data_IF_135240564899
#
_entry.id   IF_135240564899
#
_cell.length_a   1.000
_cell.length_b   1.000
_cell.length_c   1.000
_cell.angle_alpha   90.00
_cell.angle_beta   90.00
_cell.angle_gamma   90.00
#
_symmetry.space_group_name_H-M   'P 1'
#
loop_
_entity.id
_entity.type
_entity.pdbx_description
1 polymer ?
#
# COMPACT_ATOMS: atom_id res chain seq x y z
N UNK A 1 -30.19 -28.69 6.97
CA UNK A 1 -29.61 -27.46 5.99
C UNK A 1 -30.23 -27.02 4.80
N UNK A 2 -30.39 -25.84 4.60
CA UNK A 2 -31.21 -25.35 3.64
C UNK A 2 -30.10 -24.60 2.10
N UNK A 3 -30.06 -24.81 0.90
CA UNK A 3 -29.25 -24.90 0.08
C UNK A 3 -29.18 -23.36 -0.37
N UNK A 4 -27.92 -22.31 -0.02
CA UNK A 4 -28.07 -20.64 -0.26
C UNK A 4 -28.32 -20.47 -2.11
N UNK A 5 -28.30 -21.40 -2.69
CA UNK A 5 -28.63 -21.29 -4.04
C UNK A 5 -29.40 -21.45 -4.19
N UNK A 6 -30.33 -22.72 -4.08
CA UNK A 6 -31.48 -23.43 -4.72
C UNK A 6 -32.61 -23.45 -3.30
N UNK A 7 -32.75 -23.49 -2.21
CA UNK A 7 -33.71 -23.37 -1.30
C UNK A 7 -33.86 -24.61 -0.85
N UNK A 8 -33.49 -25.75 -1.29
CA UNK A 8 -33.59 -27.06 -1.17
C UNK A 8 -33.23 -27.25 0.22
N UNK A 9 -33.90 -28.04 0.99
CA UNK A 9 -33.08 -29.00 2.16
C UNK A 9 -32.13 -29.62 1.83
N UNK A 10 -31.28 -29.93 2.75
CA UNK A 10 -29.90 -30.69 2.24
C UNK A 10 -29.65 -31.10 3.93
N UNK A 11 -28.60 -32.71 3.90
CA UNK A 11 -28.52 -33.05 4.74
C UNK A 11 -27.44 -32.43 5.59
N UNK A 12 -27.54 -32.35 7.16
CA UNK A 12 -26.39 -31.24 7.93
C UNK A 12 -24.98 -31.25 7.50
N UNK A 13 -24.58 -32.55 6.53
CA UNK A 13 -22.85 -32.97 6.36
C UNK A 13 -22.65 -33.34 5.18
N UNK A 14 -23.53 -32.44 4.16
CA UNK A 14 -23.36 -32.75 2.28
C UNK A 14 -22.54 -31.13 2.17
N UNK A 15 -21.34 -31.62 1.20
CA UNK A 15 -20.42 -30.48 1.13
C UNK A 15 -20.74 -30.07 -0.13
N UNK A 16 -21.56 -30.71 -1.00
CA UNK A 16 -22.29 -29.75 -2.49
C UNK A 16 -23.82 -30.26 -2.42
N UNK A 17 -24.54 -29.65 -2.90
CA UNK A 17 -26.01 -29.62 -3.05
C UNK A 17 -26.34 -30.47 -4.60
N UNK A 18 -26.85 -31.56 -4.28
CA UNK A 18 -27.19 -32.74 -5.01
C UNK A 18 -27.86 -32.28 -5.94
N UNK A 19 -29.27 -31.36 -6.09
CA UNK A 19 -29.92 -30.76 -6.56
C UNK A 19 -29.45 -29.83 -7.62
N UNK A 20 -28.38 -28.43 -6.96
CA UNK A 20 -28.40 -27.89 -8.24
C UNK A 20 -26.49 -27.58 -8.05
N UNK A 21 -25.60 -28.37 -7.90
CA UNK A 21 -24.17 -28.32 -7.93
C UNK A 21 -23.51 -27.21 -6.79
N UNK A 22 -23.82 -26.82 -6.00
CA UNK A 22 -23.32 -26.15 -5.33
C UNK A 22 -22.64 -26.22 -4.44
N UNK A 23 -21.62 -25.75 -4.14
CA UNK A 23 -20.26 -26.54 -3.56
C UNK A 23 -19.82 -25.41 -1.84
N UNK A 24 -20.55 -25.75 -1.04
CA UNK A 24 -20.71 -24.99 0.23
C UNK A 24 -19.56 -24.63 0.94
N UNK A 25 -18.59 -25.89 0.99
CA UNK A 25 -17.12 -25.69 1.27
C UNK A 25 -16.78 -24.81 0.53
N UNK A 26 -16.37 -24.73 -0.80
CA UNK A 26 -15.88 -24.05 -2.04
C UNK A 26 -16.58 -22.59 -1.17
N UNK A 27 -17.93 -21.89 -1.11
CA UNK A 27 -18.58 -20.92 -1.15
C UNK A 27 -17.76 -20.16 0.25
N UNK A 28 -17.73 -21.11 1.75
CA UNK A 28 -17.16 -21.09 2.68
C UNK A 28 -16.01 -20.20 2.62
N UNK A 29 -15.00 -21.23 1.72
CA UNK A 29 -13.69 -20.74 1.41
C UNK A 29 -13.58 -19.55 1.22
N UNK A 30 -14.85 -19.27 -0.05
CA UNK A 30 -14.80 -18.13 -0.55
C UNK A 30 -15.09 -17.07 0.46
N UNK A 31 -16.18 -16.95 1.02
CA UNK A 31 -16.50 -15.85 2.08
C UNK A 31 -15.30 -15.87 3.25
N UNK A 32 -14.34 -16.64 3.38
CA UNK A 32 -13.49 -16.00 4.34
C UNK A 32 -12.07 -15.47 3.65
N UNK A 33 -12.33 -15.33 1.85
CA UNK A 33 -11.55 -14.79 1.06
C UNK A 33 -12.05 -13.10 0.87
N UNK A 34 -13.64 -12.91 1.10
CA UNK A 34 -14.05 -11.72 0.64
C UNK A 34 -14.54 -10.91 1.82
N UNK A 35 -14.18 -11.53 2.86
CA UNK A 35 -14.50 -10.77 4.36
C UNK A 35 -13.43 -9.77 4.60
N UNK A 36 -13.75 -8.54 3.65
CA UNK A 36 -12.58 -7.39 3.51
C UNK A 36 -12.76 -6.72 5.39
N UNK A 37 -11.61 -6.37 5.89
CA UNK A 37 -11.95 -5.86 7.18
C UNK A 37 -12.64 -4.71 7.17
N UNK A 38 -13.44 -4.36 8.24
CA UNK A 38 -14.31 -3.16 7.94
C UNK A 38 -12.72 -2.00 7.74
N UNK A 39 -13.46 -0.98 7.52
CA UNK A 39 -12.96 0.65 7.84
C UNK A 39 -12.40 0.96 8.64
N UNK A 40 -11.59 2.03 9.21
CA UNK A 40 -11.60 2.07 10.59
C UNK A 40 -12.58 3.31 10.69
N UNK A 41 -12.82 3.03 12.05
CA UNK A 41 -13.71 3.76 12.62
C UNK A 41 -13.26 5.45 12.69
N UNK A 42 -13.57 6.40 12.11
CA UNK A 42 -13.00 7.59 12.14
C UNK A 42 -14.19 9.00 12.34
N UNK A 43 -14.14 10.25 13.00
CA UNK A 43 -14.97 11.49 12.79
C UNK A 43 -15.66 11.43 11.37
N UNK A 44 -16.69 11.62 11.31
CA UNK A 44 -17.53 11.91 9.94
C UNK A 44 -16.50 13.34 9.20
N UNK A 45 -15.91 14.01 10.20
CA UNK A 45 -15.26 15.02 9.65
C UNK A 45 -13.72 14.85 8.95
N UNK A 46 -13.37 13.70 9.32
CA UNK A 46 -12.12 12.77 9.21
C UNK A 46 -12.46 11.27 8.09
N UNK A 47 -13.55 11.12 7.86
CA UNK A 47 -13.86 10.74 6.54
C UNK A 47 -12.92 10.66 5.28
N UNK A 48 -12.56 11.65 4.76
CA UNK A 48 -11.82 12.27 3.16
C UNK A 48 -11.00 12.04 3.88
N UNK A 49 -9.64 11.92 4.70
CA UNK A 49 -8.99 11.68 5.52
C UNK A 49 -8.43 9.98 5.14
N UNK A 50 -9.25 9.50 5.33
CA UNK A 50 -9.28 8.30 4.91
C UNK A 50 -8.91 7.54 3.73
N UNK A 51 -9.05 8.52 2.58
CA UNK A 51 -8.84 8.57 1.20
C UNK A 51 -7.86 9.74 0.61
N UNK A 52 -7.39 10.39 1.31
CA UNK A 52 -6.67 11.32 1.30
C UNK A 52 -5.11 10.93 1.54
N UNK A 53 -5.02 10.42 2.49
CA UNK A 53 -3.69 9.97 3.36
C UNK A 53 -3.11 9.00 2.30
N UNK A 54 -3.76 7.84 2.08
CA UNK A 54 -2.79 6.85 0.92
C UNK A 54 -2.63 7.44 -0.60
N UNK A 55 -3.11 8.29 -0.83
CA UNK A 55 -3.12 8.93 -2.06
C UNK A 55 -2.02 9.94 -2.14
N UNK A 56 -1.72 10.84 -0.82
CA UNK A 56 -0.77 11.73 -0.81
C UNK A 56 0.37 10.68 -0.37
N UNK A 57 0.42 9.55 0.39
CA UNK A 57 1.80 8.60 0.48
C UNK A 57 2.13 8.06 -0.74
N UNK A 58 1.46 8.24 -1.82
CA UNK A 58 1.72 7.34 -3.26
C UNK A 58 2.47 8.93 -4.28
N UNK A 59 1.81 9.84 -3.93
CA UNK A 59 2.28 10.81 -4.57
C UNK A 59 4.10 11.43 -3.69
N UNK A 60 3.71 11.82 -3.00
CA UNK A 60 4.95 11.90 -1.90
C UNK A 60 6.00 11.00 -2.08
N UNK A 61 5.66 9.92 -2.03
CA UNK A 61 6.54 8.76 -2.24
C UNK A 61 7.16 8.53 -3.93
N UNK A 62 6.16 9.10 -4.69
CA UNK A 62 6.82 9.34 -5.90
C UNK A 62 7.84 10.62 -6.36
N UNK A 63 7.47 11.37 -5.78
CA UNK A 63 7.90 12.84 -5.77
C UNK A 63 9.43 12.29 -5.48
N UNK A 64 9.43 11.51 -4.27
CA UNK A 64 10.95 11.50 -3.35
C UNK A 64 11.56 10.73 -4.81
N UNK A 65 11.01 9.60 -5.20
CA UNK A 65 11.96 8.68 -6.44
C UNK A 65 12.53 9.89 -7.68
N UNK A 66 11.50 10.87 -8.15
CA UNK A 66 11.70 11.49 -8.97
C UNK A 66 12.80 12.91 -8.32
N UNK A 67 12.76 13.32 -7.35
CA UNK A 67 14.45 14.31 -6.61
C UNK A 67 15.46 13.31 -6.28
N UNK A 68 15.65 11.86 -5.93
CA UNK A 68 16.34 11.03 -6.01
C UNK A 68 16.85 11.07 -7.25
N UNK A 69 16.23 10.82 -7.94
CA UNK A 69 17.09 10.65 -9.51
C UNK A 69 17.49 12.04 -10.44
N UNK A 70 16.76 12.91 -10.05
CA UNK A 70 17.64 14.60 -10.40
C UNK A 70 18.47 14.25 -9.37
N UNK A 71 18.69 13.79 -8.30
CA UNK A 71 19.77 14.09 -7.32
C UNK A 71 21.34 13.30 -8.04
N UNK A 72 20.56 11.77 -8.41
CA UNK A 72 21.62 11.38 -9.02
C UNK A 72 22.35 11.72 -10.11
N UNK A 73 21.33 12.27 -10.72
CA UNK A 73 22.08 12.64 -12.21
C UNK A 73 23.01 13.93 -12.46
N UNK A 74 22.70 14.70 -11.16
CA UNK A 74 23.89 15.58 -11.43
C UNK A 74 25.07 15.63 -11.02
N UNK A 75 26.19 15.63 -11.43
CA UNK A 75 27.52 15.43 -11.19
C UNK A 75 27.80 15.81 -9.70
N UNK A 76 27.42 17.27 -9.19
CA UNK A 76 27.64 18.16 -8.53
C UNK A 76 27.01 17.46 -7.27
N UNK A 77 27.04 17.65 -5.86
CA UNK A 77 26.24 17.77 -5.51
C UNK A 77 25.07 19.08 -4.50
N UNK A 78 23.74 18.76 -5.40
CA UNK A 78 22.97 19.81 -5.54
C UNK A 78 21.70 19.71 -4.23
N UNK A 79 22.40 20.96 -3.00
CA UNK A 79 21.64 20.49 -1.85
C UNK A 79 20.12 20.50 -1.84
N UNK A 80 19.85 21.47 -2.82
CA UNK A 80 17.83 21.70 -3.06
C UNK A 80 17.24 20.40 -3.43
N UNK A 81 18.22 19.04 -4.54
CA UNK A 81 17.51 18.45 -4.20
C UNK A 81 17.33 17.38 -3.11
N UNK A 82 18.14 17.63 -2.39
CA UNK A 82 18.82 16.99 -1.13
C UNK A 82 17.89 17.08 -0.21
N UNK A 83 17.66 18.15 -0.05
CA UNK A 83 16.52 19.01 0.71
C UNK A 83 15.12 18.48 0.44
N UNK A 84 14.72 18.38 -0.59
CA UNK A 84 13.32 18.17 -1.43
C UNK A 84 13.43 16.73 -1.28
N UNK A 85 14.27 15.99 -1.48
CA UNK A 85 14.41 14.51 -1.53
C UNK A 85 13.81 13.89 0.12
N UNK A 86 14.45 15.11 1.36
CA UNK A 86 14.36 14.37 2.60
C UNK A 86 12.91 14.86 2.90
N UNK A 87 12.16 16.20 2.68
CA UNK A 87 10.97 16.59 2.73
C UNK A 87 9.63 15.84 2.49
N UNK A 88 10.05 14.95 0.68
CA UNK A 88 9.17 14.19 0.87
C UNK A 88 9.75 12.85 0.94
N UNK A 89 10.04 12.29 1.54
CA UNK A 89 10.44 10.70 2.63
C UNK A 89 9.79 11.05 3.47
N UNK A 90 10.05 12.55 4.63
CA UNK A 90 9.13 12.58 5.73
C UNK A 90 8.22 12.65 5.71
N UNK A 91 7.46 13.33 4.43
CA UNK A 91 5.88 12.87 4.59
C UNK A 91 5.36 12.00 4.26
N UNK A 92 5.76 11.25 3.08
CA UNK A 92 5.51 9.58 3.05
C UNK A 92 5.38 9.13 4.26
N UNK A 93 6.42 9.17 5.02
CA UNK A 93 6.08 8.22 6.38
C UNK A 93 5.21 8.87 7.17
N UNK A 94 5.17 10.28 7.25
CA UNK A 94 4.08 10.79 8.42
C UNK A 94 2.59 10.73 7.81
N UNK A 95 2.54 10.55 6.81
CA UNK A 95 1.37 10.62 5.93
C UNK A 95 1.05 9.11 6.28
N UNK A 96 1.91 8.18 5.94
CA UNK A 96 1.71 6.82 6.16
C UNK A 96 1.20 5.99 7.15
N UNK A 97 1.56 7.12 8.11
CA UNK A 97 1.23 6.52 10.03
C UNK A 97 -0.40 6.63 9.86
N UNK A 98 -0.90 7.19 9.49
CA UNK A 98 -2.00 7.69 9.81
C UNK A 98 -2.96 6.47 8.62
N UNK A 99 -4.33 6.80 9.75
CA UNK A 99 -5.38 5.95 9.16
C UNK A 99 -6.02 6.13 7.68
N UNK A 100 -5.58 4.71 6.90
CA UNK A 100 -6.18 4.99 5.46
C UNK A 100 -7.36 3.86 5.31
N UNK A 101 -8.11 4.14 4.25
CA UNK A 101 -9.28 2.84 4.06
C UNK A 101 -8.86 1.72 3.39
N UNK A 102 -9.29 0.77 3.62
CA UNK A 102 -8.82 -1.03 4.17
C UNK A 102 -8.40 -1.43 2.35
N UNK A 103 -8.99 -1.11 1.48
CA UNK A 103 -8.68 -1.01 -0.15
C UNK A 103 -7.86 -0.05 -0.60
N UNK A 104 -7.48 0.61 0.01
CA UNK A 104 -6.20 1.75 -0.34
C UNK A 104 -5.54 1.45 0.45
N UNK A 105 -5.14 0.57 1.32
CA UNK A 105 -3.95 0.06 1.89
C UNK A 105 -2.54 -0.05 1.07
N UNK A 106 -2.97 -0.65 0.41
CA UNK A 106 -1.95 -1.21 -1.25
C UNK A 106 -1.36 0.07 -1.40
N UNK A 107 -2.41 1.18 -2.04
CA UNK A 107 -1.51 1.78 -3.07
C UNK A 107 -0.68 2.83 -1.69
N UNK A 108 -1.04 2.95 -0.32
CA UNK A 108 0.03 3.70 0.49
C UNK A 108 0.90 2.52 0.70
N UNK A 109 1.27 1.54 0.77
CA UNK A 109 2.09 0.79 0.89
C UNK A 109 3.56 1.16 -0.47
N UNK A 110 2.73 1.36 -1.42
CA UNK A 110 3.19 1.29 -2.78
C UNK A 110 4.07 2.45 -2.63
N UNK A 111 3.32 3.68 -2.17
CA UNK A 111 4.18 4.92 -1.65
C UNK A 111 5.22 4.90 -0.95
N UNK A 112 5.34 4.25 0.74
CA UNK A 112 6.23 3.83 1.29
C UNK A 112 7.32 2.75 0.59
N UNK A 113 7.41 2.34 -0.11
CA UNK A 113 8.19 0.97 -1.25
C UNK A 113 9.17 2.27 -1.83
N UNK A 114 8.48 3.20 -2.60
CA UNK A 114 8.96 4.03 -3.32
C UNK A 114 9.58 5.29 -2.59
N UNK A 115 9.37 5.02 -1.43
CA UNK A 115 10.40 5.89 -0.65
C UNK A 115 11.77 5.47 -0.55
N UNK A 116 11.38 4.31 0.34
CA UNK A 116 12.54 3.05 0.34
C UNK A 116 13.62 2.85 -0.99
N UNK A 117 12.91 2.70 -2.17
CA UNK A 117 13.96 2.54 -3.02
C UNK A 117 14.40 4.16 -3.53
N UNK A 118 13.98 5.31 -2.73
CA UNK A 118 14.53 6.39 -3.45
C UNK A 118 15.28 6.43 -2.36
N UNK A 119 15.51 6.17 -0.94
CA UNK A 119 16.65 6.37 0.34
C UNK A 119 17.66 5.23 -0.13
N UNK A 120 17.30 3.97 -1.04
CA UNK A 120 18.29 3.46 -1.31
C UNK A 120 19.51 4.14 -2.26
N UNK A 121 18.74 4.66 -3.64
CA UNK A 121 19.21 5.73 -4.66
C UNK A 121 20.77 6.42 -4.19
N UNK A 122 19.92 7.08 -3.08
CA UNK A 122 20.34 8.64 -2.79
C UNK A 122 21.88 7.97 -1.58
N UNK A 123 21.81 6.67 -1.08
CA UNK A 123 22.69 6.32 0.01
C UNK A 123 23.55 5.89 -1.42
N UNK A 124 23.24 5.31 -2.14
CA UNK A 124 23.97 4.09 -3.34
C UNK A 124 25.50 5.81 -3.81
N UNK A 125 24.55 6.48 -4.24
CA UNK A 125 25.48 7.94 -4.67
C UNK A 125 26.79 8.77 -3.66
N UNK A 126 26.42 8.84 -2.33
CA UNK A 126 27.02 8.65 -1.16
C UNK A 126 28.37 8.35 -1.32
N UNK A 127 27.75 6.77 -1.20
CA UNK A 127 28.83 5.71 -0.59
C UNK A 127 29.66 5.93 -2.45
N UNK A 128 29.33 5.95 -3.36
CA UNK A 128 30.06 6.07 -4.39
C UNK A 128 30.81 7.25 -3.86
N UNK A 129 30.23 8.60 -4.04
CA UNK A 129 31.14 9.54 -4.03
C UNK A 129 32.23 9.33 -3.06
N UNK A 130 32.37 8.92 -1.93
CA UNK A 130 33.04 8.91 -1.07
C UNK A 130 34.15 7.92 -1.04
N UNK A 131 33.66 6.49 -1.59
CA UNK A 131 34.73 5.77 -2.72
C UNK A 131 35.71 6.16 -3.52
N UNK A 132 34.81 7.42 -4.09
CA UNK A 132 35.70 8.04 -5.44
C UNK A 132 36.62 8.93 -4.72
N UNK A 133 36.48 9.61 -3.51
CA UNK A 133 37.54 10.33 -3.34
C UNK A 133 38.41 9.68 -2.05
N UNK A 134 38.76 8.26 -2.03
CA UNK A 134 39.81 7.18 -1.10
C UNK A 134 40.38 6.92 -1.91
N UNK A 135 39.93 6.78 -3.27
CA UNK A 135 40.70 5.87 -4.24
C UNK A 135 40.84 6.78 -5.85
#
# INVERSE_FOLDING_TARGET
>A
MKCLRCGNDMPDNTATCENCGFNIEEHKLYEKYLKQPADPEVPEDQKSSLVDNPVLTLLSGGLSVFFSLLFISASTIVILYLALFILFVFFTFYLSSKPSKVKLRPLRNVGVVFAYFALGLVIFKFVYQLWGLLF
#
